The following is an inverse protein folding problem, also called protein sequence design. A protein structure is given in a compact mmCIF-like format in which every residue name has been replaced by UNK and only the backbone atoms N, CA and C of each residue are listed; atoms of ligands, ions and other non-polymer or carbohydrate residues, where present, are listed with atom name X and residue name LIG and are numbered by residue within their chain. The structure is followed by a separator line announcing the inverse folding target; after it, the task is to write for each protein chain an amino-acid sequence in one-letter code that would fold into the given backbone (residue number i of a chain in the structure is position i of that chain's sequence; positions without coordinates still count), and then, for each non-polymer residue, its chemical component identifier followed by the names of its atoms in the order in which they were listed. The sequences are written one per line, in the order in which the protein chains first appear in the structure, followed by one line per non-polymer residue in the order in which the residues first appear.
data_IF_054718668663
#
_entry.id   IF_054718668663
#
_cell.length_a   1.000
_cell.length_b   1.000
_cell.length_c   1.000
_cell.angle_alpha   90.00
_cell.angle_beta   90.00
_cell.angle_gamma   90.00
#
_symmetry.space_group_name_H-M   'P 1'
#
loop_
_entity.id
_entity.type
_entity.pdbx_description
1 polymer ?
#
# COMPACT_ATOMS: atom_id res chain seq x y z
N UNK A 1 33.86 13.24 -14.17
CA UNK A 1 33.42 12.62 -12.82
C UNK A 1 32.53 13.64 -12.14
N UNK A 2 31.51 13.59 -11.95
CA UNK A 2 31.05 14.69 -10.97
C UNK A 2 31.48 14.40 -9.38
N UNK A 3 31.03 15.28 -8.98
CA UNK A 3 31.79 15.00 -7.19
C UNK A 3 30.95 14.73 -6.55
N UNK A 4 29.84 14.43 -6.58
CA UNK A 4 28.25 13.63 -5.63
C UNK A 4 28.42 12.39 -6.36
N UNK A 5 29.04 11.14 -5.68
CA UNK A 5 28.60 9.60 -6.18
C UNK A 5 27.43 9.42 -5.83
N UNK A 6 26.32 10.25 -6.55
CA UNK A 6 24.68 9.49 -6.52
C UNK A 6 24.75 9.41 -7.72
N UNK A 7 24.16 7.97 -8.24
CA UNK A 7 23.96 8.13 -9.72
C UNK A 7 22.58 8.60 -9.58
N UNK A 8 22.78 9.76 -10.60
CA UNK A 8 21.18 10.24 -10.78
C UNK A 8 20.24 9.27 -11.93
N UNK A 9 20.16 8.04 -11.81
CA UNK A 9 19.11 7.05 -12.56
C UNK A 9 18.66 6.20 -11.13
N UNK A 10 19.09 6.58 -10.16
CA UNK A 10 18.57 5.53 -8.52
C UNK A 10 17.12 6.25 -8.70
N UNK A 11 16.24 5.34 -8.27
CA UNK A 11 14.98 5.38 -7.70
C UNK A 11 15.30 6.00 -6.91
N UNK A 12 13.94 7.67 -6.20
CA UNK A 12 13.97 7.29 -4.69
C UNK A 12 13.00 6.69 -4.44
N UNK A 13 13.66 5.92 -2.79
CA UNK A 13 12.95 5.20 -2.34
C UNK A 13 12.63 5.97 -0.97
N UNK A 14 11.44 5.85 -0.46
CA UNK A 14 10.94 6.51 0.69
C UNK A 14 10.47 5.30 1.89
N UNK A 15 10.64 5.29 3.15
CA UNK A 15 9.84 3.75 3.66
C UNK A 15 9.68 4.31 5.18
N UNK A 16 8.69 4.57 5.72
CA UNK A 16 7.63 4.98 6.65
C UNK A 16 7.08 3.65 7.51
N UNK A 17 7.09 4.02 8.52
CA UNK A 17 6.49 2.76 9.64
C UNK A 17 7.13 2.24 10.78
N UNK A 18 5.91 1.53 11.64
CA UNK A 18 5.91 1.28 12.80
C UNK A 18 6.83 0.09 12.72
N UNK A 19 8.30 -0.17 12.95
CA UNK A 19 8.91 -1.46 12.73
C UNK A 19 9.21 -2.48 14.10
N UNK A 20 8.91 -1.59 15.28
CA UNK A 20 9.10 -2.50 16.52
C UNK A 20 9.90 -3.00 16.52
N UNK A 21 11.30 -2.70 16.76
CA UNK A 21 12.74 -3.07 16.72
C UNK A 21 13.28 -2.25 17.52
N UNK A 22 12.84 -2.71 18.91
CA UNK A 22 13.51 -1.81 20.04
C UNK A 22 15.28 -1.84 20.33
N UNK A 23 15.46 -3.03 19.66
CA UNK A 23 16.89 -3.79 19.79
C UNK A 23 18.14 -2.92 19.00
N UNK A 24 17.35 -1.73 17.72
CA UNK A 24 18.46 -1.01 17.38
C UNK A 24 18.62 -0.11 17.78
N UNK A 25 19.83 0.29 18.17
CA UNK A 25 20.52 1.53 18.58
C UNK A 25 20.89 2.51 17.65
N UNK A 26 20.45 3.73 17.64
CA UNK A 26 21.15 4.96 17.38
C UNK A 26 22.12 6.01 17.21
N UNK A 27 22.74 5.73 16.54
CA UNK A 27 23.84 6.82 17.11
C UNK A 27 23.93 8.26 17.21
N UNK A 28 24.60 9.07 17.97
CA UNK A 28 24.55 10.30 18.28
C UNK A 28 24.06 11.12 17.04
N UNK A 29 24.19 10.43 15.66
CA UNK A 29 23.98 11.65 14.55
C UNK A 29 23.06 10.70 13.88
N UNK A 30 22.24 10.33 14.70
CA UNK A 30 20.62 9.60 14.51
C UNK A 30 20.20 8.96 12.70
N UNK A 31 21.02 9.01 12.08
CA UNK A 31 21.28 8.30 10.74
C UNK A 31 21.70 6.80 10.50
N UNK A 32 21.87 6.72 11.08
CA UNK A 32 22.50 5.19 10.76
C UNK A 32 22.22 4.45 12.39
N UNK A 33 22.23 3.23 11.74
CA UNK A 33 21.56 2.04 13.13
C UNK A 33 23.28 1.63 13.54
N UNK A 34 23.01 1.38 14.75
CA UNK A 34 23.97 0.56 15.17
C UNK A 34 23.29 -0.82 15.93
N UNK A 35 23.98 -2.26 15.46
CA UNK A 35 23.67 -3.02 15.52
C UNK A 35 24.43 -3.79 16.72
N UNK A 36 23.29 -3.26 17.95
CA UNK A 36 23.98 -4.11 19.34
C UNK A 36 23.30 -5.31 19.16
N UNK A 37 24.59 -6.18 18.87
CA UNK A 37 24.47 -7.68 18.32
C UNK A 37 23.43 -8.29 19.34
N UNK A 38 22.46 -9.88 18.90
CA UNK A 38 21.53 -10.07 19.19
C UNK A 38 20.37 -10.66 18.49
N UNK A 39 20.20 -9.88 17.51
CA UNK A 39 18.40 -9.97 16.97
C UNK A 39 18.81 -9.67 15.63
N UNK A 40 18.53 -10.89 14.90
CA UNK A 40 18.51 -11.39 13.32
C UNK A 40 18.12 -10.37 12.67
N UNK A 41 16.93 -9.65 13.13
CA UNK A 41 15.82 -8.81 12.34
C UNK A 41 16.51 -7.22 12.38
N UNK A 42 17.21 -7.03 13.51
CA UNK A 42 18.20 -5.27 13.68
C UNK A 42 19.58 -5.80 12.51
N UNK A 43 19.93 -7.02 12.61
CA UNK A 43 20.94 -7.41 11.02
C UNK A 43 20.69 -6.66 10.20
N UNK A 44 19.78 -7.35 9.55
CA UNK A 44 18.91 -7.32 8.05
C UNK A 44 18.69 -6.34 7.85
N UNK A 45 18.13 -5.41 8.98
CA UNK A 45 18.01 -3.75 8.61
C UNK A 45 18.79 -3.10 8.55
N UNK A 46 19.93 -3.62 9.37
CA UNK A 46 20.75 -2.51 9.09
C UNK A 46 21.81 -2.51 7.43
N UNK A 47 22.26 -4.11 7.07
CA UNK A 47 22.40 -4.63 5.81
C UNK A 47 21.40 -3.73 5.22
N UNK A 48 19.92 -3.92 5.06
CA UNK A 48 19.26 -2.95 4.12
C UNK A 48 19.51 -1.52 3.79
N UNK A 49 20.14 -1.46 5.24
CA UNK A 49 19.82 0.55 5.44
C UNK A 49 21.25 0.68 4.51
N UNK A 50 22.49 -0.07 4.49
CA UNK A 50 23.72 0.22 4.20
C UNK A 50 23.78 0.39 2.43
N UNK A 51 23.39 -1.11 1.93
CA UNK A 51 23.19 -1.78 0.95
C UNK A 51 22.34 -0.60 -0.32
N UNK A 52 21.02 0.05 0.62
CA UNK A 52 19.98 1.15 -0.22
C UNK A 52 20.66 2.45 -0.35
N UNK A 53 21.67 2.65 0.69
CA UNK A 53 22.15 3.96 0.99
C UNK A 53 21.00 5.10 1.39
N UNK A 54 20.49 4.46 2.74
CA UNK A 54 18.89 4.93 3.10
C UNK A 54 19.68 5.43 4.48
N UNK A 55 19.21 6.94 4.87
CA UNK A 55 19.35 7.44 5.46
C UNK A 55 18.42 7.34 6.23
N UNK A 56 18.34 7.37 7.72
CA UNK A 56 16.82 7.69 9.11
C UNK A 56 16.89 9.18 9.55
N UNK A 57 15.30 9.66 9.18
CA UNK A 57 15.21 11.33 9.35
C UNK A 57 14.59 11.44 10.99
N UNK A 58 14.25 10.74 11.46
CA UNK A 58 13.51 10.68 13.24
C UNK A 58 14.98 10.72 14.40
N UNK A 59 14.80 12.21 14.57
CA UNK A 59 15.97 12.06 15.79
C UNK A 59 15.11 11.70 17.03
N UNK A 60 13.86 11.99 17.22
CA UNK A 60 13.56 11.74 18.84
C UNK A 60 12.65 10.40 19.11
N UNK A 61 12.47 10.28 20.24
CA UNK A 61 11.42 9.16 20.64
C UNK A 61 10.15 9.00 19.98
N UNK A 62 9.79 7.88 19.37
CA UNK A 62 8.03 7.73 18.61
C UNK A 62 7.46 7.24 19.31
N UNK A 63 7.18 6.95 20.34
CA UNK A 63 6.83 6.30 21.85
C UNK A 63 6.40 6.96 23.04
N UNK A 64 5.58 7.18 23.83
CA UNK A 64 5.63 7.58 24.90
C UNK A 64 6.30 7.17 26.00
N UNK A 65 6.96 5.61 26.07
CA UNK A 65 8.07 5.00 26.68
C UNK A 65 9.91 5.76 26.42
N UNK A 66 9.79 6.24 25.04
CA UNK A 66 10.92 6.52 25.01
C UNK A 66 11.56 5.62 24.35
N UNK A 67 10.77 5.30 23.13
CA UNK A 67 11.28 4.37 22.01
C UNK A 67 11.26 5.05 20.75
N UNK A 68 11.88 4.53 19.74
CA UNK A 68 12.02 5.14 18.83
C UNK A 68 11.54 3.92 17.64
N UNK A 69 10.43 3.74 17.55
CA UNK A 69 10.25 2.49 16.94
C UNK A 69 8.95 2.61 15.07
N UNK A 70 9.09 3.48 15.46
CA UNK A 70 8.66 4.53 13.98
C UNK A 70 9.41 5.19 13.35
N UNK A 71 10.13 4.63 12.45
CA UNK A 71 11.50 4.91 11.43
C UNK A 71 10.55 5.30 9.82
N UNK A 72 11.86 6.60 10.19
CA UNK A 72 11.23 7.20 8.08
C UNK A 72 12.65 6.93 7.54
N UNK A 73 13.20 6.40 6.54
CA UNK A 73 13.75 6.34 5.48
C UNK A 73 13.63 6.73 4.41
N UNK A 74 15.05 7.49 4.01
CA UNK A 74 15.16 7.77 2.16
C UNK A 74 16.23 7.26 2.19
N UNK A 75 16.50 7.39 0.30
CA UNK A 75 17.83 7.30 -0.08
C UNK A 75 18.30 8.83 -0.67
N UNK A 76 17.82 10.02 -0.66
CA UNK A 76 17.87 11.02 -0.82
C UNK A 76 17.39 12.10 -0.13
N UNK A 77 18.41 12.62 1.09
CA UNK A 77 18.12 13.36 1.73
C UNK A 77 17.70 14.84 1.31
N UNK A 78 18.28 15.17 -0.23
CA UNK A 78 17.59 16.33 -0.41
C UNK A 78 16.47 16.88 -0.58
N UNK A 79 15.51 15.86 -1.03
CA UNK A 79 14.07 15.57 -0.94
C UNK A 79 13.06 15.67 0.53
N UNK A 80 13.70 15.68 1.33
CA UNK A 80 13.10 15.66 2.78
C UNK A 80 13.45 16.86 3.71
N UNK A 81 12.46 17.82 4.42
CA UNK A 81 12.94 18.80 5.03
C UNK A 81 11.36 18.58 6.09
N UNK A 82 11.82 19.41 7.06
CA UNK A 82 10.91 20.20 8.07
C UNK A 82 10.19 18.15 9.22
N UNK A 83 11.39 17.42 9.45
CA UNK A 83 10.91 16.54 10.41
C UNK A 83 11.06 16.91 11.72
N UNK A 84 9.86 16.96 11.71
CA UNK A 84 8.97 16.77 13.49
C UNK A 84 8.50 15.81 14.27
N UNK A 85 8.59 15.55 15.41
CA UNK A 85 7.79 14.95 16.26
C UNK A 85 7.18 14.98 17.74
N UNK A 86 5.99 15.52 17.41
CA UNK A 86 5.45 15.78 18.34
C UNK A 86 4.57 14.83 19.56
N UNK A 87 4.18 15.01 20.29
CA UNK A 87 3.10 14.00 21.49
C UNK A 87 1.80 14.24 20.42
N UNK A 88 1.37 12.96 21.04
CA UNK A 88 -1.06 13.05 20.12
C UNK A 88 -1.42 13.96 21.23
N UNK A 89 -0.96 14.20 22.46
CA UNK A 89 -2.12 14.63 23.62
C UNK A 89 -2.10 16.09 22.90
N UNK A 90 -0.58 16.77 22.20
CA UNK A 90 -1.34 18.07 21.47
C UNK A 90 -1.93 18.39 20.28
N UNK A 91 -1.72 17.60 19.64
CA UNK A 91 -3.48 17.16 18.30
C UNK A 91 -4.49 16.19 18.88
N UNK A 92 -4.77 16.05 20.08
CA UNK A 92 -6.01 15.67 20.74
C UNK A 92 -6.79 13.98 20.05
N UNK A 93 -5.14 13.14 19.62
CA UNK A 93 -5.62 11.93 19.64
C UNK A 93 -4.66 10.85 21.05
N UNK A 94 -5.96 10.19 21.25
CA UNK A 94 -5.25 9.25 22.43
C UNK A 94 -4.51 7.91 21.61
N UNK A 95 -3.16 8.49 21.74
CA UNK A 95 -2.26 7.07 21.75
C UNK A 95 -0.95 7.23 22.22
N UNK A 96 -0.41 6.59 22.72
CA UNK A 96 0.91 6.69 22.87
C UNK A 96 2.12 6.40 21.63
N UNK A 97 2.15 6.50 20.53
CA UNK A 97 3.16 6.52 19.59
C UNK A 97 2.61 8.74 19.73
N UNK A 98 3.87 9.07 19.33
CA UNK A 98 4.42 10.34 18.69
C UNK A 98 3.54 10.38 16.80
N UNK A 99 3.16 11.92 16.44
CA UNK A 99 2.82 12.09 15.34
C UNK A 99 3.84 12.57 15.05
N UNK A 100 4.79 11.60 13.70
CA UNK A 100 6.12 12.24 13.04
C UNK A 100 5.42 13.35 11.22
N UNK A 101 5.84 14.55 11.63
CA UNK A 101 5.30 15.69 10.27
C UNK A 101 6.68 15.64 9.69
N UNK A 102 6.53 15.94 8.34
CA UNK A 102 7.62 16.14 7.50
C UNK A 102 6.72 16.41 6.39
N UNK A 103 7.85 16.60 5.41
CA UNK A 103 7.74 17.60 3.65
C UNK A 103 8.32 16.60 2.97
N UNK A 104 8.12 15.95 1.51
CA UNK A 104 9.10 15.48 0.57
C UNK A 104 8.73 16.02 -0.80
N UNK A 105 9.79 17.03 -1.53
CA UNK A 105 9.30 18.20 -2.47
C UNK A 105 9.98 16.75 -3.73
N UNK A 106 8.66 16.18 -4.33
CA UNK A 106 8.72 15.46 -5.73
C UNK A 106 8.35 16.08 -6.83
N UNK A 107 9.23 15.15 -8.03
CA UNK A 107 8.09 16.08 -9.13
C UNK A 107 7.13 14.95 -9.69
N UNK A 108 5.53 14.81 -9.23
CA UNK A 108 4.96 13.79 -10.04
C UNK A 108 4.32 13.97 -11.26
N UNK A 109 5.04 13.01 -12.05
CA UNK A 109 4.44 12.89 -13.56
C UNK A 109 3.19 11.91 -12.87
N UNK A 110 2.13 11.81 -13.47
CA UNK A 110 0.82 10.84 -13.37
C UNK A 110 0.98 9.76 -13.95
N UNK A 111 1.57 8.79 -13.20
CA UNK A 111 1.34 7.55 -14.16
C UNK A 111 0.48 7.31 -15.34
N UNK A 112 1.06 6.93 -16.39
CA UNK A 112 0.11 5.92 -17.23
C UNK A 112 -0.59 5.24 -17.05
N UNK A 113 -2.07 5.21 -17.64
CA UNK A 113 -2.42 3.95 -17.04
C UNK A 113 -2.36 2.95 -18.23
N UNK A 114 -1.38 1.57 -17.03
CA UNK A 114 -1.13 0.68 -17.22
C UNK A 114 -2.30 -0.16 -18.48
N UNK A 115 -1.86 -0.72 -19.62
CA UNK A 115 -2.75 -1.85 -20.51
C UNK A 115 -2.52 -3.15 -19.57
N UNK A 116 -4.02 -3.14 -19.44
CA UNK A 116 -4.02 -5.32 -19.01
C UNK A 116 -4.42 -6.28 -19.91
N UNK A 117 -3.69 -7.08 -20.21
CA UNK A 117 -4.19 -8.10 -21.03
C UNK A 117 -5.32 -9.33 -19.92
N UNK A 118 -6.53 -9.48 -20.53
CA UNK A 118 -7.28 -9.74 -19.57
C UNK A 118 -8.25 -10.83 -20.49
N UNK A 119 -8.47 -12.15 -20.01
CA UNK A 119 -9.53 -13.57 -20.72
C UNK A 119 -10.94 -12.48 -21.10
N UNK A 120 -11.32 -12.56 -22.01
CA UNK A 120 -12.68 -11.81 -22.20
C UNK A 120 -13.93 -13.34 -22.46
N UNK A 121 -13.87 -13.45 -21.20
CA UNK A 121 -15.17 -14.38 -20.92
C UNK A 121 -16.54 -14.17 -21.54
N UNK A 122 -16.68 -13.09 -21.96
CA UNK A 122 -17.96 -13.07 -22.77
C UNK A 122 -18.70 -13.20 -24.16
N UNK A 123 -17.00 -13.35 -24.63
CA UNK A 123 -17.02 -13.97 -25.86
C UNK A 123 -16.02 -15.48 -26.25
N UNK A 124 -16.45 -15.80 -24.96
CA UNK A 124 -15.94 -17.69 -24.68
C UNK A 124 -16.53 -18.54 -26.06
N UNK A 125 -15.87 -19.57 -26.09
CA UNK A 125 -16.49 -20.53 -26.71
C UNK A 125 -16.67 -22.16 -25.63
N UNK A 126 -17.51 -21.45 -24.71
CA UNK A 126 -18.09 -22.37 -23.63
C UNK A 126 -18.27 -23.68 -24.01
N UNK A 127 -18.97 -23.86 -24.45
CA UNK A 127 -19.59 -25.00 -25.29
C UNK A 127 -18.42 -25.79 -25.58
N UNK A 128 -17.27 -25.25 -26.79
CA UNK A 128 -16.12 -26.16 -27.12
C UNK A 128 -15.15 -26.41 -25.90
N UNK A 129 -15.15 -25.43 -24.90
CA UNK A 129 -14.32 -25.11 -23.67
C UNK A 129 -14.87 -26.68 -23.30
N UNK A 130 -15.78 -26.69 -22.75
CA UNK A 130 -16.34 -27.49 -21.75
C UNK A 130 -15.80 -29.06 -22.86
N UNK A 131 -16.53 -29.19 -23.27
CA UNK A 131 -16.20 -30.69 -24.23
C UNK A 131 -14.71 -31.07 -24.13
N UNK A 132 -13.58 -29.91 -24.34
CA UNK A 132 -11.78 -30.06 -24.79
C UNK A 132 -11.82 -30.63 -23.24
N UNK A 133 -12.23 -29.72 -22.39
CA UNK A 133 -11.79 -30.01 -20.85
C UNK A 133 -12.09 -31.44 -20.41
N UNK A 134 -13.71 -32.03 -20.77
CA UNK A 134 -14.07 -33.64 -20.49
C UNK A 134 -13.28 -34.31 -20.84
N UNK A 135 -12.85 -33.94 -22.24
CA UNK A 135 -12.04 -35.23 -22.69
C UNK A 135 -10.23 -34.80 -22.62
N UNK A 136 -9.95 -33.95 -21.83
CA UNK A 136 -8.62 -33.62 -21.06
C UNK A 136 -8.92 -34.53 -19.95
N UNK A 137 -7.82 -35.64 -20.40
CA UNK A 137 -7.45 -36.28 -18.60
C UNK A 137 -6.55 -35.48 -17.83
N UNK A 138 -7.27 -34.34 -17.06
CA UNK A 138 -6.65 -33.25 -15.90
C UNK A 138 -6.57 -34.10 -14.96
N UNK A 139 -6.03 -35.81 -15.03
CA UNK A 139 -5.80 -36.40 -14.05
C UNK A 139 -4.94 -36.44 -12.39
N UNK A 140 -5.58 -35.13 -11.64
CA UNK A 140 -4.88 -34.98 -10.55
C UNK A 140 -4.58 -36.18 -9.64
N UNK A 141 -3.82 -37.15 -10.23
CA UNK A 141 -2.69 -38.26 -9.42
C UNK A 141 -2.15 -37.55 -8.78
N UNK A 142 -2.53 -36.94 -7.40
CA UNK A 142 -1.69 -36.46 -6.07
C UNK A 142 -0.43 -36.99 -5.89
N UNK A 143 0.48 -37.78 -6.91
CA UNK A 143 1.64 -38.26 -6.96
C UNK A 143 2.82 -37.47 -6.65
N UNK A 144 2.57 -36.11 -6.19
CA UNK A 144 3.64 -35.13 -6.57
C UNK A 144 3.64 -33.69 -5.69
N UNK A 145 4.58 -32.96 -5.15
CA UNK A 145 4.06 -31.93 -4.59
C UNK A 145 3.03 -31.37 -5.22
N UNK A 146 2.38 -30.24 -4.12
CA UNK A 146 1.35 -29.23 -4.49
C UNK A 146 2.53 -28.32 -5.39
N UNK A 147 3.23 -27.90 -5.32
CA UNK A 147 4.34 -27.28 -6.72
C UNK A 147 4.64 -27.28 -8.14
N UNK A 148 3.87 -28.95 -7.65
CA UNK A 148 4.31 -30.01 -9.75
C UNK A 148 3.05 -29.38 -10.10
N UNK A 149 2.69 -28.61 -10.30
CA UNK A 149 1.18 -28.38 -11.08
C UNK A 149 1.17 -28.21 -12.19
N UNK A 150 1.41 -29.76 -13.04
CA UNK A 150 1.40 -29.40 -14.56
C UNK A 150 0.34 -29.55 -14.69
N UNK A 151 -0.86 -29.78 -14.68
CA UNK A 151 -2.16 -29.70 -15.00
C UNK A 151 -2.61 -28.06 -15.08
N UNK A 152 -2.16 -27.19 -14.79
CA UNK A 152 -2.38 -25.79 -14.63
C UNK A 152 -1.88 -25.52 -15.80
N UNK A 153 -1.25 -26.07 -16.38
CA UNK A 153 -0.46 -25.67 -18.41
C UNK A 153 -1.79 -25.80 -19.22
N UNK A 154 -1.53 -27.46 -18.78
CA UNK A 154 -2.48 -28.08 -19.81
C UNK A 154 -3.67 -27.19 -20.05
N UNK A 155 -4.42 -26.96 -18.37
CA UNK A 155 -5.46 -26.12 -18.21
C UNK A 155 -5.52 -25.02 -18.53
N UNK A 156 -4.82 -23.80 -19.08
CA UNK A 156 -3.92 -22.79 -19.35
C UNK A 156 -4.36 -22.70 -20.77
N UNK A 157 -3.64 -23.79 -21.51
CA UNK A 157 -3.41 -23.74 -22.81
C UNK A 157 -4.63 -24.22 -23.44
N UNK A 158 -5.39 -24.74 -22.77
CA UNK A 158 -6.81 -24.83 -23.66
C UNK A 158 -7.95 -23.98 -23.12
N UNK A 159 -7.85 -23.06 -22.16
CA UNK A 159 -8.43 -22.31 -22.11
C UNK A 159 -7.63 -20.85 -22.81
N UNK A 160 -6.56 -21.01 -23.53
CA UNK A 160 -6.21 -19.91 -24.31
C UNK A 160 -6.69 -20.16 -25.64
N UNK A 161 -7.15 -21.49 -25.54
CA UNK A 161 -7.40 -21.66 -27.18
C UNK A 161 -9.32 -21.53 -27.14
N UNK A 162 -9.59 -21.08 -26.14
CA UNK A 162 -11.33 -21.38 -26.18
C UNK A 162 -11.76 -19.53 -25.91
N UNK A 163 -11.04 -19.18 -24.91
CA UNK A 163 -11.26 -17.59 -24.40
C UNK A 163 -10.35 -16.82 -25.13
N UNK A 164 -10.87 -15.37 -25.59
CA UNK A 164 -10.30 -14.78 -26.71
C UNK A 164 -9.84 -13.78 -25.47
N UNK A 165 -8.55 -12.89 -25.83
CA UNK A 165 -8.08 -12.69 -25.16
C UNK A 165 -7.97 -11.13 -25.67
N UNK A 166 -8.83 -9.73 -24.31
CA UNK A 166 -9.00 -8.22 -25.27
C UNK A 166 -7.71 -7.67 -24.23
N UNK A 167 -6.86 -6.36 -25.04
CA UNK A 167 -6.49 -5.38 -23.91
C UNK A 167 -7.20 -3.98 -23.98
N UNK A 168 -7.27 -4.06 -22.44
CA UNK A 168 -8.00 -3.05 -22.05
C UNK A 168 -7.09 -1.89 -21.33
N UNK A 169 -7.65 -0.78 -21.29
CA UNK A 169 -6.56 0.26 -20.71
C UNK A 169 -7.27 0.01 -19.41
N UNK A 170 -5.95 -0.10 -18.32
CA UNK A 170 -6.24 -0.17 -17.12
C UNK A 170 -6.63 1.48 -16.68
N UNK A 171 -7.49 0.52 -15.74
CA UNK A 171 -7.91 2.33 -14.93
C UNK A 171 -6.66 2.30 -13.59
N UNK A 172 -6.38 3.22 -13.22
CA UNK A 172 -5.67 4.00 -11.69
C UNK A 172 -6.08 3.11 -10.65
N UNK A 173 -7.15 2.84 -11.02
CA UNK A 173 -8.47 2.22 -9.59
C UNK A 173 -7.99 0.64 -9.45
N UNK A 174 -7.89 0.04 -8.54
CA UNK A 174 -7.62 -1.39 -8.09
C UNK A 174 -8.77 -1.99 -8.52
N UNK A 175 -8.58 -3.16 -8.34
CA UNK A 175 -10.13 -3.93 -9.16
C UNK A 175 -11.09 -3.90 -8.47
N UNK A 176 -10.47 -4.20 -7.02
CA UNK A 176 -12.06 -3.67 -5.74
C UNK A 176 -12.59 -2.41 -5.22
N UNK A 177 -12.21 -1.90 -5.84
CA UNK A 177 -12.89 -0.34 -5.90
C UNK A 177 -13.95 -0.30 -7.34
N UNK A 178 -15.20 -0.70 -7.05
CA UNK A 178 -16.70 -0.39 -7.90
C UNK A 178 -16.77 1.28 -8.10
N UNK A 179 -17.92 1.04 -9.15
CA UNK A 179 -18.62 2.34 -9.73
C UNK A 179 -18.83 2.82 -8.29
N UNK A 180 -19.69 2.13 -8.01
CA UNK A 180 -20.27 3.45 -6.65
C UNK A 180 -19.23 3.70 -5.63
N UNK A 181 -17.83 2.99 -5.15
CA UNK A 181 -17.11 3.72 -4.14
C UNK A 181 -16.52 5.20 -4.85
N UNK A 182 -16.49 4.53 -6.10
CA UNK A 182 -15.70 5.40 -6.84
C UNK A 182 -16.71 6.93 -7.12
N UNK A 183 -17.72 6.63 -7.25
CA UNK A 183 -18.74 7.89 -7.01
C UNK A 183 -18.81 8.82 -6.10
N UNK A 184 -18.82 7.91 -4.59
CA UNK A 184 -18.23 8.36 -3.22
C UNK A 184 -17.05 9.30 -3.22
N UNK A 185 -16.35 8.93 -3.85
CA UNK A 185 -14.64 9.52 -3.66
C UNK A 185 -14.49 10.54 -4.49
N UNK A 186 -15.21 10.63 -5.93
CA UNK A 186 -15.90 12.10 -6.39
C UNK A 186 -16.17 13.28 -5.82
N UNK A 187 -17.62 12.89 -5.40
CA UNK A 187 -18.16 13.65 -4.14
C UNK A 187 -17.35 14.24 -3.31
N UNK A 188 -16.74 13.04 -2.31
CA UNK A 188 -15.95 13.70 -1.40
C UNK A 188 -14.76 14.59 -1.87
N UNK A 189 -13.66 14.93 -3.26
CA UNK A 189 -13.19 15.66 -3.45
C UNK A 189 -13.97 16.85 -4.24
N UNK A 190 -14.90 16.81 -5.12
CA UNK A 190 -15.47 18.16 -5.21
C UNK A 190 -16.21 18.95 -4.29
N UNK A 191 -16.73 18.30 -3.06
CA UNK A 191 -16.50 18.80 -1.95
C UNK A 191 -15.81 19.52 -1.16
N UNK A 192 -15.11 19.24 -1.17
CA UNK A 192 -13.27 19.46 -0.24
C UNK A 192 -12.82 20.88 -1.30
N UNK A 193 -12.89 20.67 -2.72
CA UNK A 193 -12.65 21.55 -3.73
C UNK A 193 -13.30 22.81 -3.73
N UNK A 194 -14.37 22.84 -3.11
CA UNK A 194 -15.62 23.78 -3.49
C UNK A 194 -15.31 24.52 -2.04
N UNK A 195 -15.17 23.69 -0.62
CA UNK A 195 -14.85 24.23 0.79
C UNK A 195 -13.59 24.97 0.59
N UNK A 196 -12.43 24.53 -0.13
CA UNK A 196 -10.99 24.95 -0.39
C UNK A 196 -10.92 26.84 -0.87
N UNK A 197 -12.50 26.79 -2.17
CA UNK A 197 -12.39 27.96 -2.55
C UNK A 197 -13.36 29.00 -1.85
N UNK A 198 -13.87 28.53 -1.00
CA UNK A 198 -14.95 29.58 -0.57
C UNK A 198 -15.25 28.93 1.07
N UNK A 199 -14.04 29.55 1.97
CA UNK A 199 -14.07 29.39 3.67
C UNK A 199 -15.33 28.94 4.10
N UNK A 200 -15.91 30.03 3.94
CA UNK A 200 -17.53 30.47 4.45
C UNK A 200 -18.43 29.65 4.44
N UNK A 201 -18.75 29.80 3.02
CA UNK A 201 -20.49 28.95 2.91
C UNK A 201 -20.13 27.64 2.70
N UNK A 202 -19.25 26.38 3.43
CA UNK A 202 -18.93 25.16 3.02
C UNK A 202 -19.11 24.30 4.41
N UNK A 203 -18.83 24.93 5.29
CA UNK A 203 -18.49 24.53 6.46
C UNK A 203 -19.83 23.35 7.12
N UNK A 204 -21.38 23.70 6.67
CA UNK A 204 -22.77 22.78 6.31
C UNK A 204 -22.93 21.82 5.77
N UNK A 205 -22.00 22.32 4.97
CA UNK A 205 -21.99 20.89 3.23
C UNK A 205 -20.88 20.45 3.18
N UNK A 206 -19.39 20.48 3.84
CA UNK A 206 -18.51 19.69 4.22
C UNK A 206 -18.60 18.76 5.46
N UNK A 207 -19.34 19.57 6.12
CA UNK A 207 -20.05 18.40 7.19
C UNK A 207 -20.87 17.76 7.04
N UNK A 208 -21.89 17.98 6.54
CA UNK A 208 -22.93 17.09 5.26
C UNK A 208 -22.20 16.15 4.52
N UNK A 209 -21.50 16.20 3.82
CA UNK A 209 -21.21 15.66 2.98
C UNK A 209 -19.90 14.46 3.39
N UNK A 210 -19.43 14.91 4.71
CA UNK A 210 -18.54 14.04 5.50
C UNK A 210 -19.37 13.15 7.05
N UNK A 211 -20.55 13.91 7.42
CA UNK A 211 -21.15 13.42 8.41
C UNK A 211 -22.92 12.95 7.98
N UNK A 212 -23.14 12.85 6.62
CA UNK A 212 -24.04 12.50 5.81
C UNK A 212 -24.09 10.78 6.16
N UNK A 213 -22.88 10.39 6.57
CA UNK A 213 -22.45 8.92 7.23
C UNK A 213 -22.06 9.48 8.48
N UNK A 214 -22.26 9.47 9.04
CA UNK A 214 -21.73 9.24 10.92
C UNK A 214 -19.91 8.32 11.14
N UNK A 215 -19.30 8.71 11.71
CA UNK A 215 -17.97 8.21 12.02
C UNK A 215 -18.71 6.31 11.87
N UNK A 216 -19.70 6.17 12.20
CA UNK A 216 -20.30 4.64 12.01
C UNK A 216 -20.50 3.99 10.86
N UNK A 217 -20.70 4.58 9.89
CA UNK A 217 -21.02 4.63 8.25
C UNK A 217 -19.70 4.68 7.37
N UNK A 218 -18.89 5.79 7.75
CA UNK A 218 -17.04 5.45 7.44
C UNK A 218 -16.44 4.36 7.44
N UNK A 219 -16.50 4.17 9.03
CA UNK A 219 -16.11 2.96 9.61
C UNK A 219 -17.33 1.71 9.20
N UNK A 220 -18.22 1.52 8.93
CA UNK A 220 -18.62 0.84 8.30
C UNK A 220 -18.69 0.36 6.33
N UNK A 221 -18.37 1.74 6.06
CA UNK A 221 -17.70 1.53 5.01
C UNK A 221 -16.16 1.21 4.93
N UNK A 222 -15.18 1.55 5.75
CA UNK A 222 -14.01 1.01 6.00
C UNK A 222 -14.41 -0.43 6.73
N UNK A 223 -14.85 -0.78 7.32
CA UNK A 223 -15.45 -2.13 7.82
C UNK A 223 -15.94 -3.04 6.73
N UNK A 224 -16.85 -2.36 5.95
CA UNK A 224 -17.38 -3.07 4.33
C UNK A 224 -16.38 -3.24 4.09
N UNK A 225 -15.75 -2.70 3.46
CA UNK A 225 -14.13 -2.51 2.80
C UNK A 225 -13.20 -3.57 3.16
N UNK A 226 -12.81 -3.32 4.71
CA UNK A 226 -12.13 -4.21 4.97
C UNK A 226 -12.60 -5.80 5.21
N UNK A 227 -14.15 -6.31 5.21
CA UNK A 227 -14.54 -7.28 5.57
C UNK A 227 -14.77 -7.85 3.89
N UNK A 228 -14.91 -6.83 3.13
CA UNK A 228 -14.75 -7.59 1.57
C UNK A 228 -13.58 -7.92 1.19
N UNK A 229 -12.70 -7.20 1.99
CA UNK A 229 -11.13 -7.43 1.12
C UNK A 229 -10.82 -8.70 2.05
N UNK A 230 -11.20 -8.96 3.51
CA UNK A 230 -11.28 -9.97 3.95
C UNK A 230 -12.19 -10.92 3.65
N UNK A 231 -13.06 -11.03 2.97
CA UNK A 231 -14.21 -12.14 2.04
C UNK A 231 -13.39 -12.27 0.87
N UNK A 232 -12.43 -11.35 0.22
CA UNK A 232 -11.76 -11.64 -0.88
C UNK A 232 -10.19 -12.50 -0.66
N UNK A 233 -9.69 -11.89 0.25
CA UNK A 233 -8.64 -12.50 0.79
C UNK A 233 -9.01 -13.95 1.29
N UNK A 234 -9.95 -14.25 1.75
CA UNK A 234 -10.04 -15.40 2.60
C UNK A 234 -10.58 -16.52 0.77
N UNK A 235 -11.35 -15.76 -0.17
CA UNK A 235 -11.42 -16.40 -1.47
C UNK A 235 -9.67 -16.50 -2.30
N UNK A 236 -9.08 -16.06 -1.87
CA UNK A 236 -7.73 -15.85 -3.27
C UNK A 236 -6.81 -16.91 -2.40
N UNK A 237 -7.27 -17.56 -1.34
CA UNK A 237 -6.26 -18.41 -0.32
C UNK A 237 -5.40 -19.43 -1.38
N UNK A 238 -5.31 -19.05 -2.32
CA UNK A 238 -4.47 -20.00 -3.02
C UNK A 238 -3.42 -19.56 -3.88
N UNK A 239 -2.60 -18.20 -3.75
CA UNK A 239 -1.37 -18.16 -4.00
C UNK A 239 -0.16 -17.88 -2.97
N UNK A 240 0.49 -18.95 -3.50
CA UNK A 240 1.97 -19.05 -2.51
C UNK A 240 2.51 -18.05 -2.10
N UNK A 241 2.98 -17.97 -1.15
CA UNK A 241 4.18 -16.90 -0.72
C UNK A 241 4.33 -15.39 -0.39
N UNK A 242 3.09 -14.19 -0.98
CA UNK A 242 3.28 -13.30 -0.44
C UNK A 242 1.94 -12.86 0.74
N UNK A 243 2.50 -12.82 1.74
CA UNK A 243 1.62 -12.43 3.03
C UNK A 243 1.61 -10.75 2.89
N UNK A 244 0.54 -10.23 1.62
CA UNK A 244 -0.07 -9.10 2.12
C UNK A 244 -0.32 -8.03 2.95
N UNK A 245 0.23 -7.94 4.61
CA UNK A 245 -0.26 -7.35 5.50
C UNK A 245 -1.02 -6.21 4.94
N UNK A 246 -2.63 -5.78 5.06
CA UNK A 246 -3.29 -4.74 4.60
C UNK A 246 -2.81 -3.17 6.21
N UNK A 247 -1.88 -2.83 5.31
CA UNK A 247 -1.59 -1.84 6.54
C UNK A 247 -2.82 -0.70 5.93
N UNK A 248 -3.53 -0.72 6.41
CA UNK A 248 -5.01 0.31 6.78
C UNK A 248 -4.95 0.99 8.15
N UNK A 249 -4.02 1.40 8.55
CA UNK A 249 -4.10 2.10 9.52
C UNK A 249 -4.46 3.21 9.41
N UNK A 250 -6.26 3.41 10.07
CA UNK A 250 -6.79 4.79 9.72
C UNK A 250 -5.78 6.18 10.75
N UNK A 251 -4.78 6.08 9.73
CA UNK A 251 -4.82 7.28 9.69
C UNK A 251 -5.33 8.35 9.28
N UNK A 252 -6.28 8.69 9.50
CA UNK A 252 -7.18 10.32 8.72
C UNK A 252 -6.04 11.37 9.00
N UNK A 253 -5.25 11.48 7.92
CA UNK A 253 -4.85 12.64 7.72
C UNK A 253 -5.69 14.13 8.17
N UNK A 254 -5.79 14.35 9.51
CA UNK A 254 -5.99 15.85 9.71
C UNK A 254 -5.04 16.79 8.74
N UNK A 255 -5.59 17.02 7.86
CA UNK A 255 -5.66 18.36 7.06
C UNK A 255 -6.43 19.48 8.22
N UNK A 256 -5.21 20.35 9.14
CA UNK A 256 -5.37 21.32 10.01
C UNK A 256 -5.38 22.44 9.04
N UNK A 257 -5.91 23.35 9.43
CA UNK A 257 -6.33 24.69 8.56
C UNK A 257 -4.93 25.38 9.03
#
# INVERSE_FOLDING_TARGET
SSPDGLNPESRCIVIVGDFNIPSISWSDNDSTPISSGGCANSEVLCELIGDNFLQQFVEGPTHSAGNKLDLFFCNRAEVISNVLTSPSDEHNFSTDHYIIEFNISTKFTRAKPVRRVIYDYNHADFPTLRRALSETSLDITLTGSIDDCWWKDTFLSIVTSFVPIKTIQGTNFPPWIDGEVRYLIRKKYIALRKYRKNKTASIEYFVSANSSKSNTQLELNINCISRKLKRHSMKTRRWSGVTIKPFFTTKLLSIQL
#
